data_IF_094077311998
#
_entry.id   IF_094077311998
#
_cell.length_a   1.000
_cell.length_b   1.000
_cell.length_c   1.000
_cell.angle_alpha   90.00
_cell.angle_beta   90.00
_cell.angle_gamma   90.00
#
_symmetry.space_group_name_H-M   'P 1'
#
loop_
_entity.id
_entity.type
_entity.pdbx_description
1 polymer ?
#
# COMPACT_ATOMS: atom_id res chain seq x y z
N UNK A 1 -6.76 16.86 9.02
CA UNK A 1 -7.45 15.50 8.00
C UNK A 1 -9.01 15.73 7.22
N UNK A 2 -9.38 16.84 7.85
CA UNK A 2 -10.82 17.31 7.23
C UNK A 2 -10.40 18.59 6.12
N UNK A 3 -9.35 19.17 5.93
CA UNK A 3 -8.93 19.79 5.13
C UNK A 3 -8.06 18.67 3.68
N UNK A 4 -7.51 17.99 3.95
CA UNK A 4 -6.79 16.78 3.09
C UNK A 4 -7.41 16.07 2.05
N UNK A 5 -8.41 15.71 2.43
CA UNK A 5 -8.95 14.97 1.74
C UNK A 5 -10.53 14.90 1.03
N UNK A 6 -10.05 16.24 1.11
CA UNK A 6 -11.62 17.09 0.53
C UNK A 6 -12.81 16.50 -0.61
N UNK A 7 -12.08 15.77 -1.37
CA UNK A 7 -12.75 14.77 -2.48
C UNK A 7 -12.79 13.51 -2.12
N UNK A 8 -12.28 12.73 -1.14
CA UNK A 8 -11.64 11.55 -1.12
C UNK A 8 -12.06 10.51 0.08
N UNK A 9 -13.33 10.10 -0.13
CA UNK A 9 -13.40 8.94 0.87
C UNK A 9 -12.48 8.07 1.24
N UNK A 10 -12.08 7.66 2.15
CA UNK A 10 -10.91 6.60 2.43
C UNK A 10 -11.11 5.09 2.58
N UNK A 11 -12.48 5.05 3.10
CA UNK A 11 -12.95 3.59 3.27
C UNK A 11 -13.18 3.38 1.63
N UNK A 12 -13.63 3.73 0.74
CA UNK A 12 -14.08 3.56 -0.63
C UNK A 12 -12.32 2.95 -1.55
N UNK A 13 -11.26 3.68 -0.83
CA UNK A 13 -10.17 3.54 -1.16
C UNK A 13 -9.44 1.93 -0.52
N UNK A 14 -9.43 1.95 0.94
CA UNK A 14 -9.00 0.70 1.89
C UNK A 14 -10.06 -0.01 1.16
N UNK A 15 -11.13 0.15 1.08
CA UNK A 15 -12.46 -1.47 0.21
C UNK A 15 -11.67 -1.94 -0.80
N UNK A 16 -11.22 -1.06 -1.96
CA UNK A 16 -10.52 -1.11 -3.29
C UNK A 16 -9.19 -1.87 -2.86
N UNK A 17 -8.21 -1.32 -1.74
CA UNK A 17 -6.88 -1.96 -1.49
C UNK A 17 -7.54 -3.35 -1.03
N UNK A 18 -8.48 -3.27 -0.09
CA UNK A 18 -8.87 -5.11 0.24
C UNK A 18 -9.58 -6.10 -1.01
N UNK A 19 -10.33 -5.48 -1.85
CA UNK A 19 -10.76 -6.29 -3.07
C UNK A 19 -9.54 -6.52 -3.84
N UNK A 20 -8.51 -5.60 -3.96
CA UNK A 20 -7.24 -5.82 -5.16
C UNK A 20 -6.85 -7.33 -4.24
N UNK A 21 -6.44 -6.73 -3.03
CA UNK A 21 -5.45 -8.14 -2.26
C UNK A 21 -6.46 -9.75 -2.47
N UNK A 22 -7.77 -9.62 -2.58
CA UNK A 22 -8.15 -11.27 -2.79
C UNK A 22 -7.67 -11.72 -4.35
N UNK A 23 -7.31 -11.15 -5.44
CA UNK A 23 -6.74 -11.08 -6.37
C UNK A 23 -5.99 -12.65 -6.28
N UNK A 24 -5.46 -12.08 -5.22
CA UNK A 24 -4.15 -14.10 -4.68
C UNK A 24 -4.78 -14.92 -3.73
N UNK A 25 -5.98 -14.69 -3.19
CA UNK A 25 -6.64 -15.45 -2.76
C UNK A 25 -6.29 -17.29 -3.27
N UNK A 26 -6.17 -17.95 -1.92
CA UNK A 26 -5.42 -18.98 -1.80
C UNK A 26 -3.52 -19.33 -2.77
N UNK A 27 -3.22 -18.38 -2.31
CA UNK A 27 -1.84 -18.19 -3.24
C UNK A 27 -0.55 -17.37 -2.27
N UNK A 28 -1.28 -16.55 -0.90
CA UNK A 28 0.06 -16.03 -0.38
C UNK A 28 0.18 -16.75 1.12
N UNK A 29 -0.27 -18.12 1.26
CA UNK A 29 -0.39 -18.57 2.26
C UNK A 29 1.29 -19.23 2.68
N UNK A 30 2.22 -18.54 3.57
CA UNK A 30 0.95 -18.47 5.41
C UNK A 30 1.17 -17.10 5.59
N UNK A 31 1.68 -15.78 4.82
CA UNK A 31 1.24 -14.70 4.82
C UNK A 31 0.09 -14.22 4.26
N UNK A 32 -0.17 -12.89 4.84
CA UNK A 32 -1.44 -12.78 4.46
C UNK A 32 -1.74 -12.24 3.04
N UNK A 33 -3.04 -11.95 2.48
CA UNK A 33 -3.34 -11.27 1.27
C UNK A 33 -2.71 -9.86 1.56
N UNK A 34 -2.59 -9.07 0.64
CA UNK A 34 -2.48 -7.44 0.81
C UNK A 34 -2.50 -7.10 -0.52
N UNK A 35 -2.94 -5.80 -0.80
CA UNK A 35 -3.53 -5.37 -1.17
C UNK A 35 -2.83 -3.92 -1.35
N UNK A 36 -2.50 -2.42 -2.30
CA UNK A 36 -2.12 -1.11 -2.11
C UNK A 36 -2.35 -0.01 -2.93
N UNK A 37 -2.82 0.70 -3.15
CA UNK A 37 -3.06 1.97 -3.76
C UNK A 37 -2.43 3.05 -3.75
N UNK A 38 -1.60 3.66 -4.18
CA UNK A 38 -1.51 5.15 -3.93
C UNK A 38 -2.37 5.96 -5.04
N UNK A 39 -2.67 6.85 -4.37
CA UNK A 39 -3.75 7.93 -4.59
C UNK A 39 -3.27 9.58 -4.17
N UNK A 40 -3.99 10.28 -5.51
CA UNK A 40 -3.51 11.85 -4.84
C UNK A 40 -4.83 12.57 -3.70
N UNK A 41 -4.83 13.34 -2.73
CA UNK A 41 -5.75 13.99 -2.25
C UNK A 41 -7.43 14.11 -2.85
N UNK A 42 -7.45 14.70 -4.16
CA UNK A 42 -8.28 14.65 -5.13
C UNK A 42 -9.03 13.39 -5.54
N UNK A 43 -8.02 12.09 -5.36
CA UNK A 43 -8.69 11.15 -6.20
C UNK A 43 -8.31 10.02 -7.15
N UNK A 44 -7.12 10.87 -7.07
CA UNK A 44 -6.75 10.15 -8.71
C UNK A 44 -5.73 9.14 -8.22
N UNK A 45 -6.04 8.10 -8.75
CA UNK A 45 -5.38 6.81 -8.84
C UNK A 45 -3.86 6.44 -9.71
N UNK A 46 -2.44 6.59 -8.91
CA UNK A 46 -1.46 6.92 -9.73
C UNK A 46 -0.70 5.70 -9.68
N UNK A 47 -1.04 4.57 -9.17
CA UNK A 47 -0.75 3.01 -9.21
C UNK A 47 -1.74 1.91 -8.09
N UNK A 48 -1.27 1.12 -8.41
CA UNK A 48 -2.18 0.07 -7.71
C UNK A 48 -1.10 -1.25 -7.41
N UNK A 49 -1.09 -2.37 -6.34
CA UNK A 49 -0.42 -3.12 -6.56
C UNK A 49 -1.00 -4.43 -5.67
N UNK A 50 -1.10 -5.57 -5.93
CA UNK A 50 -1.36 -6.75 -4.63
C UNK A 50 0.08 -7.72 -4.64
N UNK A 51 -0.06 -8.25 -3.66
CA UNK A 51 0.86 -9.67 -3.36
C UNK A 51 0.69 -11.00 -3.91
N UNK A 52 1.04 -11.04 -5.01
CA UNK A 52 0.84 -11.98 -5.70
C UNK A 52 0.62 -13.61 -5.05
N UNK A 53 1.82 -13.93 -4.36
CA UNK A 53 2.54 -15.33 -3.64
C UNK A 53 3.01 -15.09 -2.98
N UNK A 54 3.35 -16.37 -1.77
CA UNK A 54 4.79 -16.21 -1.10
C UNK A 54 5.77 -16.31 -1.69
N UNK A 55 7.31 -15.29 -1.35
CA UNK A 55 8.42 -15.19 -1.76
C UNK A 55 8.68 -14.15 -2.98
N UNK A 56 7.24 -13.34 -3.45
CA UNK A 56 7.09 -12.18 -3.88
C UNK A 56 7.45 -11.06 -3.87
N UNK A 57 7.43 -9.79 -4.29
CA UNK A 57 7.82 -8.48 -3.70
C UNK A 57 6.34 -8.36 -3.08
N UNK A 58 6.15 -7.56 -2.32
CA UNK A 58 4.97 -7.43 -1.75
C UNK A 58 4.37 -6.86 -2.57
N UNK A 59 2.81 -5.93 -1.65
CA UNK A 59 2.07 -5.15 -2.67
C UNK A 59 2.44 -3.28 -2.49
N UNK A 60 2.89 -3.00 -1.56
CA UNK A 60 3.48 -1.53 -1.42
C UNK A 60 4.90 -1.92 -2.59
N UNK A 61 5.57 -2.95 -2.18
CA UNK A 61 6.46 -2.49 -3.71
C UNK A 61 6.61 -2.75 -5.15
N UNK A 62 5.34 -3.25 -5.17
CA UNK A 62 4.77 -3.80 -6.50
C UNK A 62 3.88 -1.96 -6.68
N UNK A 63 3.36 -1.28 -5.75
CA UNK A 63 2.61 -0.11 -6.34
C UNK A 63 3.67 0.89 -6.28
N UNK A 64 4.73 0.50 -5.99
CA UNK A 64 5.93 2.14 -6.10
C UNK A 64 7.39 1.71 -6.52
N UNK A 65 7.61 0.23 -7.20
CA UNK A 65 8.52 0.31 -7.87
C UNK A 65 8.46 0.73 -9.46
N UNK A 66 7.73 0.68 -10.09
CA UNK A 66 7.57 1.83 -11.54
C UNK A 66 7.38 3.45 -11.35
N UNK A 67 7.19 3.89 -9.77
CA UNK A 67 7.28 5.21 -9.83
C UNK A 67 8.16 6.19 -10.29
N UNK A 68 8.71 6.95 -10.70
CA UNK A 68 10.31 7.52 -10.75
C UNK A 68 9.63 8.74 -9.79
N UNK A 69 8.65 9.76 -9.68
CA UNK A 69 8.45 10.96 -8.68
C UNK A 69 7.32 10.22 -8.23
N UNK A 70 6.85 11.24 -6.51
CA UNK A 70 5.54 10.69 -5.83
C UNK A 70 4.94 12.08 -5.72
N UNK A 71 3.44 12.69 -6.12
CA UNK A 71 3.26 13.89 -5.53
C UNK A 71 3.41 14.24 -4.19
N UNK A 72 3.54 15.19 -3.60
CA UNK A 72 3.55 15.48 -1.88
C UNK A 72 2.00 15.20 -1.51
N UNK A 73 0.90 14.87 -2.30
CA UNK A 73 -0.25 15.21 -1.98
C UNK A 73 -0.52 14.04 -1.91
N UNK A 74 0.27 13.09 -2.40
CA UNK A 74 -0.24 11.31 -2.45
C UNK A 74 -0.07 10.73 -1.21
N UNK A 75 -1.08 9.74 -1.16
CA UNK A 75 -1.42 8.77 0.28
C UNK A 75 -1.18 7.52 -0.42
N UNK A 76 -0.27 6.59 0.56
CA UNK A 76 -0.67 5.00 0.17
C UNK A 76 -1.62 4.74 0.93
N UNK A 77 -2.56 3.89 0.60
CA UNK A 77 -4.00 2.86 1.45
C UNK A 77 -2.93 1.27 1.45
N UNK A 78 -2.99 0.75 2.56
CA UNK A 78 -2.97 -0.42 3.02
C UNK A 78 -3.54 -0.98 3.84
N UNK A 79 -4.15 -2.36 4.20
CA UNK A 79 -5.33 -2.57 4.86
C UNK A 79 -4.49 -3.51 5.91
N UNK A 80 -3.13 -3.65 6.03
CA UNK A 80 -2.19 -4.35 6.51
C UNK A 80 -1.13 -3.44 7.20
N UNK A 81 -0.49 -3.37 8.30
CA UNK A 81 0.52 -2.29 8.34
C UNK A 81 1.85 -2.85 7.96
N UNK A 82 2.42 -2.09 6.96
CA UNK A 82 3.72 -2.26 6.23
C UNK A 82 5.16 -3.06 7.14
N UNK A 83 5.74 -4.08 6.78
CA UNK A 83 6.74 -4.02 7.47
C UNK A 83 7.95 -3.64 7.58
N UNK A 84 8.49 -3.37 8.97
CA UNK A 84 9.06 -2.84 8.90
C UNK A 84 11.03 -3.44 9.08
N UNK A 85 10.45 -4.98 9.05
CA UNK A 85 11.49 -5.58 8.63
C UNK A 85 11.65 -6.58 7.61
N UNK A 86 12.69 -7.02 7.05
CA UNK A 86 12.74 -8.08 6.07
C UNK A 86 13.97 -9.08 6.34
N UNK A 87 14.03 -10.31 5.97
CA UNK A 87 15.00 -11.16 5.96
C UNK A 87 16.34 -10.91 5.21
N UNK A 88 15.47 -10.56 3.85
CA UNK A 88 16.53 -10.17 2.42
C UNK A 88 15.56 -8.83 2.22
N UNK A 89 16.94 -7.80 1.66
CA UNK A 89 16.37 -6.66 0.91
C UNK A 89 16.37 -5.67 1.63
N UNK A 90 15.29 -4.79 1.11
CA UNK A 90 15.03 -3.69 1.92
C UNK A 90 13.23 -3.89 2.65
N UNK A 91 12.67 -3.46 3.26
CA UNK A 91 11.42 -3.43 3.90
C UNK A 91 10.60 -2.42 3.32
N UNK A 92 9.56 -2.58 3.30
CA UNK A 92 8.65 -1.83 2.70
C UNK A 92 8.45 -0.15 3.69
N UNK A 93 8.92 -0.46 4.77
CA UNK A 93 8.87 0.78 5.38
C UNK A 93 9.96 2.16 4.97
N UNK A 94 11.04 1.37 4.64
CA UNK A 94 12.72 1.77 4.19
C UNK A 94 12.30 2.25 2.63
N UNK A 95 11.61 1.30 2.24
CA UNK A 95 11.14 1.69 0.71
C UNK A 95 10.27 3.24 0.50
N UNK A 96 9.16 3.34 1.33
CA UNK A 96 8.34 3.77 1.23
C UNK A 96 9.01 5.78 1.59
N UNK A 97 10.38 5.21 2.43
CA UNK A 97 11.01 6.52 3.15
C UNK A 97 12.06 6.84 2.02
N UNK A 98 12.78 6.09 1.21
CA UNK A 98 12.97 6.10 0.06
C UNK A 98 12.48 6.58 -0.81
N UNK A 99 11.28 6.55 -1.42
CA UNK A 99 10.13 7.12 -2.51
C UNK A 99 9.85 8.67 -2.06
N UNK A 100 10.24 8.61 -0.58
CA UNK A 100 9.52 9.92 0.19
C UNK A 100 7.97 10.41 0.23
N UNK A 101 7.11 9.00 0.60
CA UNK A 101 5.79 9.11 0.89
C UNK A 101 5.47 9.77 2.38
N UNK A 102 5.06 10.82 1.71
CA UNK A 102 4.28 11.38 3.26
C UNK A 102 2.99 11.10 3.98
N UNK A 103 2.49 10.32 3.22
CA UNK A 103 0.80 10.07 3.97
C UNK A 103 0.49 8.70 3.69
N UNK A 104 0.29 7.84 4.46
CA UNK A 104 0.06 6.34 4.74
C UNK A 104 -1.42 6.30 5.47
N UNK A 105 -2.28 5.11 5.35
CA UNK A 105 -3.40 5.15 5.83
C UNK A 105 -3.15 3.66 5.60
N UNK A 106 -3.55 3.17 7.22
CA UNK A 106 -3.47 1.48 7.89
C UNK A 106 -4.71 1.15 7.90
N UNK A 107 -5.15 0.09 7.45
CA UNK A 107 -6.65 -0.54 7.94
C UNK A 107 -6.29 -1.11 9.48
N UNK A 108 -5.53 -2.05 9.13
CA UNK A 108 -5.10 -2.89 10.65
C UNK A 108 -3.61 -3.03 11.07
N UNK A 109 -3.35 -2.72 12.54
CA UNK A 109 -2.34 -2.54 12.91
C UNK A 109 -1.54 -4.31 13.29
N UNK A 110 0.06 -4.54 12.84
CA UNK A 110 0.00 -5.55 12.61
C UNK A 110 0.69 -5.65 13.89
N UNK A 111 -0.30 -7.39 14.67
CA UNK A 111 -0.01 -7.60 16.10
C UNK A 111 1.39 -8.52 15.76
N UNK A 112 2.60 -8.46 16.27
CA UNK A 112 3.57 -9.37 16.73
C UNK A 112 3.52 -10.21 17.50
#
# INVERSE_FOLDING_TARGET
MEGFLSRLDPNIIMDQSIQLAKHAEFKTAPDPMVGSILVTSDGTVLSQGYYLQAGKPHAEVITLKHLFAIPENAILFIPLEPCSFQKTGQSCTDLMIKKKIKYVCIGCRKIN
#
